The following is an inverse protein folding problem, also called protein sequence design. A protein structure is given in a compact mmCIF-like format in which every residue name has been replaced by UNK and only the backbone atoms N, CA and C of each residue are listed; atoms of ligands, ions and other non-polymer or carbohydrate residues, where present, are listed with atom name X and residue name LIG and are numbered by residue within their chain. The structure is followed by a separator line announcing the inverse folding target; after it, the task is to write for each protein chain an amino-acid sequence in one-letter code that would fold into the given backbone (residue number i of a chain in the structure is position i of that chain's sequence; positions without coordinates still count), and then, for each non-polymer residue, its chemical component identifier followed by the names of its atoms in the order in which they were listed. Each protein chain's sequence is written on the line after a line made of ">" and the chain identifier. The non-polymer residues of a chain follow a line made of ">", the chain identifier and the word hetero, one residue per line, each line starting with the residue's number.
data_IF_787560261309
#
_entry.id   IF_787560261309
#
_cell.length_a   1.000
_cell.length_b   1.000
_cell.length_c   1.000
_cell.angle_alpha   90.00
_cell.angle_beta   90.00
_cell.angle_gamma   90.00
#
_symmetry.space_group_name_H-M   'P 1'
#
loop_
_entity.id
_entity.type
_entity.pdbx_description
1 polymer ?
#
# COMPACT_ATOMS: atom_id res chain seq x y z
N UNK A 1 -12.56 -28.30 -6.26
CA UNK A 1 -12.45 -27.29 -6.41
C UNK A 1 -10.93 -26.02 -5.72
N UNK A 2 -10.47 -25.55 -6.62
CA UNK A 2 -9.20 -24.38 -6.28
C UNK A 2 -9.04 -23.32 -5.68
N UNK A 3 -9.06 -24.02 -4.00
CA UNK A 3 -9.00 -22.29 -2.77
C UNK A 3 -8.08 -22.00 -3.02
N UNK A 4 -8.26 -20.36 -2.81
CA UNK A 4 -6.76 -19.30 -2.64
C UNK A 4 -7.61 -18.60 -1.40
N UNK A 5 -6.12 -18.52 -0.83
CA UNK A 5 -6.22 -17.75 0.31
C UNK A 5 -5.64 -16.44 0.29
N UNK A 6 -6.50 -15.11 0.47
CA UNK A 6 -4.98 -13.92 0.73
C UNK A 6 -5.20 -13.15 1.93
N UNK A 7 -4.32 -12.78 2.06
CA UNK A 7 -3.64 -12.03 3.19
C UNK A 7 -3.54 -10.52 2.80
N UNK A 8 -3.90 -9.67 3.70
CA UNK A 8 -3.09 -8.33 3.36
C UNK A 8 -2.62 -8.34 4.84
N UNK A 9 -1.22 -7.85 5.20
CA UNK A 9 -0.86 -7.51 6.59
C UNK A 9 -0.30 -6.42 6.29
N UNK A 10 -0.98 -5.79 7.21
CA UNK A 10 -1.05 -4.08 7.95
C UNK A 10 -0.28 -3.88 9.23
N UNK A 11 0.24 -2.83 9.22
CA UNK A 11 0.56 -2.26 10.62
C UNK A 11 -0.23 -2.78 11.68
N UNK A 12 -1.79 -2.46 11.73
CA UNK A 12 -2.65 -2.29 12.80
C UNK A 12 -3.68 -3.52 12.55
N UNK A 13 -4.03 -3.99 11.58
CA UNK A 13 -4.72 -5.43 11.02
C UNK A 13 -4.17 -6.19 10.33
N UNK A 14 -4.21 -7.55 10.58
CA UNK A 14 -4.25 -8.63 9.42
C UNK A 14 -5.84 -8.75 8.65
N UNK A 15 -5.91 -8.77 7.45
CA UNK A 15 -6.89 -9.23 7.09
C UNK A 15 -7.25 -10.94 6.08
N UNK A 16 -7.95 -11.28 5.75
CA UNK A 16 -7.98 -12.67 5.30
C UNK A 16 -9.17 -12.92 4.01
N UNK A 17 -9.05 -13.45 2.82
CA UNK A 17 -10.27 -13.49 2.32
C UNK A 17 -9.83 -14.88 1.66
N UNK A 18 -11.03 -15.79 1.47
CA UNK A 18 -10.81 -16.24 0.84
C UNK A 18 -11.74 -17.14 -0.29
N UNK A 19 -11.02 -17.27 -1.51
CA UNK A 19 -12.09 -17.12 -3.15
C UNK A 19 -12.07 -18.80 -3.86
N UNK A 20 -12.96 -18.79 -4.37
CA UNK A 20 -13.18 -19.83 -4.96
C UNK A 20 -12.11 -20.20 -6.17
N UNK A 21 -12.55 -20.63 -7.07
CA UNK A 21 -11.97 -20.49 -8.48
C UNK A 21 -12.40 -19.31 -9.54
N UNK A 22 -13.66 -19.03 -9.12
CA UNK A 22 -14.03 -17.76 -9.99
C UNK A 22 -13.97 -16.59 -9.32
N UNK A 23 -13.03 -16.54 -8.27
CA UNK A 23 -12.58 -15.29 -7.67
C UNK A 23 -13.76 -14.87 -6.46
N UNK A 24 -14.84 -15.55 -6.43
CA UNK A 24 -16.06 -15.54 -5.18
C UNK A 24 -15.53 -15.52 -3.66
N UNK A 25 -15.64 -14.32 -3.08
CA UNK A 25 -15.20 -14.36 -1.59
C UNK A 25 -16.16 -15.47 -0.94
N UNK A 26 -15.93 -16.24 -0.71
CA UNK A 26 -16.18 -17.34 0.69
C UNK A 26 -16.31 -16.66 2.01
N UNK A 27 -15.16 -16.30 2.47
CA UNK A 27 -14.93 -15.77 3.92
C UNK A 27 -14.20 -14.48 3.81
N UNK A 28 -14.33 -14.09 4.64
CA UNK A 28 -13.72 -12.70 5.15
C UNK A 28 -13.36 -12.13 6.87
N UNK A 29 -11.95 -12.13 7.25
CA UNK A 29 -11.99 -12.15 8.57
C UNK A 29 -10.74 -11.51 8.70
N UNK A 30 -10.92 -10.62 9.81
CA UNK A 30 -10.01 -9.27 9.91
C UNK A 30 -9.50 -9.66 11.63
N UNK A 31 -8.55 -9.64 11.91
CA UNK A 31 -8.20 -9.00 13.29
C UNK A 31 -6.59 -8.21 13.29
N UNK A 32 -7.04 -7.73 15.08
CA UNK A 32 -5.57 -6.75 15.36
C UNK A 32 -4.31 -7.39 14.79
N UNK A 33 -3.05 -6.37 14.12
CA UNK A 33 -2.00 -6.75 14.20
C UNK A 33 -1.02 -7.19 15.29
N UNK A 34 -0.56 -8.16 16.00
CA UNK A 34 0.29 -8.26 16.91
C UNK A 34 1.31 -6.82 16.88
N UNK A 35 1.25 -6.25 18.28
CA UNK A 35 2.49 -4.86 18.37
C UNK A 35 3.95 -5.90 18.34
N UNK A 36 4.78 -5.18 17.08
CA UNK A 36 5.80 -5.20 17.45
C UNK A 36 6.66 -6.60 17.91
N UNK A 37 6.26 -7.82 17.40
CA UNK A 37 5.96 -8.68 17.92
C UNK A 37 5.94 -10.23 16.42
N UNK A 38 7.11 -10.04 16.02
CA UNK A 38 7.43 -10.93 14.72
C UNK A 38 7.09 -12.54 15.12
N UNK A 39 7.24 -13.18 15.84
CA UNK A 39 6.98 -14.49 16.38
C UNK A 39 5.24 -14.54 16.14
N UNK A 40 4.70 -13.40 17.20
CA UNK A 40 3.15 -13.39 17.47
C UNK A 40 2.37 -12.83 16.06
N UNK A 41 2.97 -12.20 15.40
CA UNK A 41 2.32 -11.91 13.74
C UNK A 41 2.57 -13.35 13.20
N UNK A 42 3.37 -13.82 12.72
CA UNK A 42 3.22 -15.07 12.19
C UNK A 42 2.37 -16.19 12.76
N UNK A 43 2.62 -16.45 13.94
CA UNK A 43 1.24 -17.26 14.49
C UNK A 43 0.45 -17.00 14.10
N UNK A 44 -0.43 -15.53 14.42
CA UNK A 44 -1.52 -15.43 13.88
C UNK A 44 -1.81 -14.93 12.14
N UNK A 45 -0.79 -15.10 11.40
CA UNK A 45 -0.97 -15.30 9.98
C UNK A 45 -1.53 -16.78 10.03
N UNK A 46 -0.70 -17.67 10.71
CA UNK A 46 -0.29 -19.33 10.58
C UNK A 46 -2.04 -19.76 11.19
N UNK A 47 -2.55 -19.00 12.57
CA UNK A 47 -4.12 -19.51 12.77
C UNK A 47 -5.03 -19.12 11.64
N UNK A 48 -5.22 -17.78 11.92
CA UNK A 48 -6.19 -17.26 10.19
C UNK A 48 -6.13 -18.65 9.34
N UNK A 49 -5.03 -18.54 8.69
CA UNK A 49 -4.84 -19.55 7.54
C UNK A 49 -5.47 -20.84 8.04
N UNK A 50 -5.38 -21.53 8.83
CA UNK A 50 -5.60 -23.21 9.44
C UNK A 50 -7.33 -22.95 9.69
N UNK A 51 -7.72 -21.81 10.40
CA UNK A 51 -9.10 -21.36 10.70
C UNK A 51 -9.55 -21.28 9.55
N UNK A 52 -9.34 -20.15 8.44
CA UNK A 52 -10.32 -20.23 7.27
C UNK A 52 -10.40 -22.26 6.40
N UNK A 53 -9.47 -22.00 6.56
CA UNK A 53 -9.42 -23.60 5.93
C UNK A 53 -9.81 -24.70 6.37
N UNK A 54 -10.11 -24.73 7.73
CA UNK A 54 -10.97 -25.30 8.51
C UNK A 54 -12.64 -25.40 8.19
N UNK A 55 -12.84 -24.21 8.58
CA UNK A 55 -14.24 -23.58 8.11
C UNK A 55 -14.96 -24.08 6.47
N UNK A 56 -13.63 -23.95 5.81
CA UNK A 56 -14.53 -24.09 4.34
C UNK A 56 -13.88 -25.99 3.74
N UNK A 57 -13.01 -26.45 4.90
CA UNK A 57 -13.21 -27.70 4.68
C UNK A 57 -12.19 -28.24 3.75
N UNK A 58 -11.25 -27.37 2.82
CA UNK A 58 -10.64 -27.70 2.29
C UNK A 58 -9.17 -26.96 1.84
N UNK A 59 -7.55 -27.32 1.50
CA UNK A 59 -6.49 -26.72 2.02
C UNK A 59 -6.73 -25.34 0.82
N UNK A 60 -6.13 -24.00 0.66
CA UNK A 60 -5.65 -23.31 -0.23
C UNK A 60 -4.10 -23.52 -0.47
N UNK A 61 -4.53 -22.52 -1.53
CA UNK A 61 -3.25 -22.02 -2.16
C UNK A 61 -3.25 -20.35 -1.44
N UNK A 62 -1.90 -19.92 -1.13
CA UNK A 62 -1.44 -18.79 0.00
C UNK A 62 -0.98 -17.33 -0.77
N UNK A 63 -1.41 -16.53 -0.84
CA UNK A 63 -1.12 -15.05 -1.39
C UNK A 63 -0.98 -14.29 -0.03
N UNK A 64 0.05 -13.82 -0.12
CA UNK A 64 0.36 -12.63 1.35
C UNK A 64 0.74 -11.23 0.75
N UNK A 65 0.05 -9.89 0.68
CA UNK A 65 0.29 -9.14 1.10
C UNK A 65 0.89 -8.08 2.17
N UNK A 66 1.80 -7.43 1.79
CA UNK A 66 2.71 -6.76 2.94
C UNK A 66 3.30 -5.40 2.71
N UNK A 67 3.33 -5.23 3.87
CA UNK A 67 4.19 -3.77 3.67
C UNK A 67 5.99 -4.32 3.38
N UNK A 68 6.53 -3.36 2.57
CA UNK A 68 7.91 -3.56 1.48
C UNK A 68 8.16 -4.76 1.22
N UNK A 69 9.43 -4.91 0.58
CA UNK A 69 9.17 -6.22 0.18
C UNK A 69 10.04 -7.70 0.24
N UNK A 70 10.29 -8.41 -0.73
CA UNK A 70 11.71 -9.51 -0.19
C UNK A 70 12.57 -9.07 -1.10
N UNK A 71 13.32 -9.25 -0.32
CA UNK A 71 14.72 -8.76 -1.10
C UNK A 71 15.29 -10.03 -1.93
N UNK A 72 15.67 -9.71 -3.64
CA UNK A 72 16.15 -10.89 -4.25
C UNK A 72 17.24 -11.08 -3.69
N UNK A 73 18.35 -10.47 -3.32
CA UNK A 73 20.06 -10.87 -2.84
C UNK A 73 19.88 -11.82 -1.87
N UNK A 74 18.81 -11.72 -0.32
CA UNK A 74 18.83 -12.18 0.78
C UNK A 74 17.68 -13.21 0.96
N UNK A 75 16.74 -12.81 0.16
CA UNK A 75 15.14 -13.63 0.73
C UNK A 75 14.31 -13.28 1.56
N UNK A 76 14.67 -12.03 2.34
CA UNK A 76 14.58 -11.38 3.84
C UNK A 76 13.55 -10.47 3.70
N UNK A 77 13.02 -10.07 4.20
CA UNK A 77 11.65 -8.85 4.42
C UNK A 77 12.59 -7.51 4.68
N UNK A 78 12.40 -6.63 3.65
CA UNK A 78 12.86 -5.37 3.84
C UNK A 78 11.71 -3.69 3.40
N UNK A 79 12.25 -3.09 3.44
CA UNK A 79 11.85 -1.24 3.62
C UNK A 79 10.07 -1.55 4.19
N UNK A 80 9.67 -2.41 5.26
CA UNK A 80 8.23 -2.78 6.11
C UNK A 80 8.13 -1.47 6.88
N UNK A 81 7.11 -0.87 7.21
CA UNK A 81 6.59 -0.20 8.10
C UNK A 81 6.24 -1.13 9.49
N UNK A 82 6.00 -2.48 9.33
CA UNK A 82 5.98 -3.19 10.32
C UNK A 82 7.70 -3.77 10.85
N UNK A 83 8.23 -2.45 11.23
CA UNK A 83 9.79 -2.58 11.45
C UNK A 83 10.17 -4.54 12.32
N UNK A 84 9.68 -5.09 12.85
CA UNK A 84 9.80 -6.21 13.50
C UNK A 84 9.76 -7.28 12.20
N UNK A 85 9.49 -6.41 11.22
CA UNK A 85 9.49 -7.74 10.17
C UNK A 85 10.58 -7.92 9.12
N UNK A 86 11.36 -6.74 9.30
CA UNK A 86 12.70 -6.33 8.69
C UNK A 86 13.94 -7.16 8.78
N UNK A 87 14.74 -7.76 8.11
CA UNK A 87 15.95 -8.40 8.27
C UNK A 87 15.29 -10.10 8.61
N UNK A 88 14.30 -10.09 8.78
CA UNK A 88 13.39 -11.60 8.75
C UNK A 88 13.32 -12.28 7.55
N UNK A 89 13.32 -13.99 7.69
CA UNK A 89 13.16 -14.57 6.85
C UNK A 89 11.90 -15.09 6.82
N UNK A 90 10.93 -13.95 6.41
CA UNK A 90 9.74 -14.04 6.84
C UNK A 90 9.17 -15.29 6.19
N UNK A 91 8.41 -15.19 4.25
CA UNK A 91 8.65 -16.50 3.88
C UNK A 91 8.80 -17.64 4.31
N UNK A 92 9.92 -17.74 4.29
CA UNK A 92 10.63 -19.70 4.94
C UNK A 92 10.00 -19.36 6.28
N UNK A 93 9.99 -18.91 7.09
CA UNK A 93 9.43 -19.12 8.35
C UNK A 93 7.60 -19.53 8.55
N UNK A 94 6.84 -18.52 7.61
CA UNK A 94 5.42 -19.04 7.21
C UNK A 94 5.09 -20.28 6.43
N UNK A 95 5.98 -20.59 5.50
CA UNK A 95 5.75 -21.91 4.47
C UNK A 95 6.75 -23.11 4.97
N UNK A 96 7.58 -22.92 6.77
CA UNK A 96 8.00 -23.91 7.56
C UNK A 96 6.79 -24.29 8.30
N UNK A 97 6.36 -23.23 8.89
CA UNK A 97 4.93 -23.08 10.03
C UNK A 97 3.72 -23.87 8.92
N UNK A 98 3.44 -23.49 7.93
CA UNK A 98 2.54 -23.88 7.13
C UNK A 98 2.33 -25.23 6.69
N UNK A 99 3.69 -25.98 6.09
CA UNK A 99 4.41 -26.94 5.50
C UNK A 99 4.20 -26.99 3.67
N UNK A 100 4.00 -25.58 3.35
CA UNK A 100 3.94 -25.43 2.08
C UNK A 100 4.05 -24.10 1.43
N UNK A 101 4.00 -23.77 0.39
CA UNK A 101 4.90 -23.11 -0.88
C UNK A 101 4.09 -21.64 -0.16
N UNK A 102 4.11 -20.51 0.33
CA UNK A 102 3.74 -18.69 0.25
C UNK A 102 4.06 -18.40 -0.95
N UNK A 103 3.17 -17.46 -1.62
CA UNK A 103 3.38 -16.56 -2.82
C UNK A 103 3.68 -15.02 -1.85
N UNK A 104 4.48 -14.49 -1.40
CA UNK A 104 4.28 -12.69 -1.02
C UNK A 104 4.98 -11.64 -1.86
N UNK A 105 3.91 -10.47 -1.52
CA UNK A 105 4.12 -8.96 -2.08
C UNK A 105 4.11 -8.19 -1.82
N UNK A 106 4.42 -6.98 -2.35
CA UNK A 106 4.60 -5.63 -1.82
C UNK A 106 2.72 -5.86 -1.88
N UNK A 107 2.42 -4.97 -1.13
CA UNK A 107 0.49 -4.58 -0.83
C UNK A 107 0.37 -3.49 -2.18
N UNK A 108 0.79 -2.34 -2.41
CA UNK A 108 0.77 -1.25 -3.45
C UNK A 108 1.19 -2.15 -5.25
N UNK A 109 2.02 -3.58 -5.33
CA UNK A 109 1.74 -3.89 -6.38
C UNK A 109 0.97 -5.44 -6.30
N UNK A 110 0.25 -5.96 -5.02
CA UNK A 110 -0.92 -6.57 -4.84
C UNK A 110 -2.15 -5.66 -5.36
N UNK A 111 -2.33 -4.18 -5.06
CA UNK A 111 -3.58 -3.46 -5.28
C UNK A 111 -3.56 -3.21 -6.58
N UNK A 112 -2.27 -2.68 -7.33
CA UNK A 112 -2.02 -2.46 -8.96
C UNK A 112 -2.30 -3.82 -9.44
N UNK A 113 -1.80 -5.05 -9.23
CA UNK A 113 -2.86 -6.20 -10.19
C UNK A 113 -3.97 -6.51 -10.04
N UNK A 114 -4.81 -6.11 -9.07
CA UNK A 114 -6.22 -6.08 -8.52
C UNK A 114 -7.29 -5.50 -9.49
N UNK A 115 -6.47 -3.98 -9.37
CA UNK A 115 -7.35 -3.47 -10.25
C UNK A 115 -7.01 -4.19 -12.01
N UNK A 116 -5.65 -3.82 -12.38
CA UNK A 116 -5.54 -4.24 -13.70
C UNK A 116 -6.55 -5.64 -13.87
N UNK A 117 -6.49 -6.63 -13.36
CA UNK A 117 -6.88 -8.03 -13.69
C UNK A 117 -8.73 -7.94 -13.76
N UNK A 118 -9.53 -7.25 -12.55
CA UNK A 118 -10.43 -7.36 -12.10
C UNK A 118 -11.62 -6.09 -11.60
N UNK A 119 -10.27 -4.87 -11.71
CA UNK A 119 -10.81 -2.99 -11.36
C UNK A 119 -10.94 -2.31 -12.18
N UNK A 120 -11.48 -1.38 -11.79
CA UNK A 120 -10.99 -0.26 -12.49
C UNK A 120 -10.23 0.04 -13.67
N UNK A 121 -8.96 -0.76 -13.78
CA UNK A 121 -8.09 -1.22 -14.73
C UNK A 121 -8.10 -2.26 -15.69
N UNK A 122 -8.89 -2.76 -15.47
CA UNK A 122 -9.48 -4.08 -16.33
C UNK A 122 -9.09 -4.40 -17.89
N UNK A 123 -8.41 -4.57 -18.77
CA UNK A 123 -8.02 -4.47 -19.76
C UNK A 123 -7.10 -3.83 -20.26
N UNK A 124 -6.37 -2.68 -19.49
CA UNK A 124 -5.42 -2.06 -19.49
C UNK A 124 -3.99 -2.82 -19.88
N UNK A 125 -3.22 -2.40 -20.69
CA UNK A 125 -2.07 -2.93 -21.06
C UNK A 125 -1.04 -2.45 -20.07
N UNK A 126 -0.97 -1.11 -20.00
CA UNK A 126 0.08 -0.60 -18.56
C UNK A 126 -0.66 0.10 -17.58
N UNK A 127 -0.18 -0.35 -16.63
CA UNK A 127 -1.14 0.28 -15.34
C UNK A 127 -0.65 0.74 -13.97
N UNK A 128 -0.40 1.84 -13.55
CA UNK A 128 -0.06 2.31 -12.51
C UNK A 128 -0.77 2.21 -11.31
N UNK A 129 -0.87 1.86 -10.29
CA UNK A 129 -1.51 1.84 -8.82
C UNK A 129 -0.86 2.41 -8.18
N UNK A 130 -1.83 3.50 -7.33
CA UNK A 130 -1.16 4.30 -6.42
C UNK A 130 -1.61 4.28 -5.24
N UNK A 131 -1.25 3.78 -4.08
CA UNK A 131 -2.14 4.04 -2.74
C UNK A 131 -1.57 5.06 -2.32
N UNK A 132 -2.56 5.89 -1.49
CA UNK A 132 -2.41 7.08 -1.16
C UNK A 132 -3.41 6.99 0.65
N UNK A 133 -2.39 6.53 1.71
CA UNK A 133 -3.46 6.55 2.69
C UNK A 133 -1.84 7.05 4.13
N UNK A 134 -1.43 5.81 5.24
CA UNK A 134 -0.91 6.27 6.19
C UNK A 134 0.52 6.63 5.33
N UNK A 135 0.90 6.28 4.32
CA UNK A 135 1.94 6.12 3.05
C UNK A 135 2.05 6.80 2.19
N UNK A 136 2.49 6.55 0.97
CA UNK A 136 2.61 6.55 -0.45
C UNK A 136 3.17 5.06 -0.85
N UNK A 137 2.34 4.63 -1.44
CA UNK A 137 2.99 3.68 -2.27
C UNK A 137 2.32 3.55 -3.97
N UNK A 138 3.39 2.98 -4.96
CA UNK A 138 2.81 2.56 -5.60
C UNK A 138 3.16 1.32 -5.82
N UNK A 139 2.30 0.07 -7.71
CA UNK A 139 2.74 -0.48 -8.37
C UNK A 139 2.33 -0.86 -9.45
N UNK A 140 3.36 -1.06 -10.59
CA UNK A 140 2.97 -0.99 -11.92
C UNK A 140 2.91 -2.30 -12.30
N UNK A 141 1.88 -2.42 -13.37
CA UNK A 141 1.43 -4.06 -13.82
C UNK A 141 1.76 -3.56 -15.74
N UNK A 142 2.04 -4.51 -16.46
CA UNK A 142 2.33 -4.61 -17.29
C UNK A 142 1.80 -5.77 -17.99
N UNK A 143 0.94 -5.96 -19.23
CA UNK A 143 0.10 -7.18 -19.93
C UNK A 143 -0.43 -8.26 -18.69
N UNK A 144 -0.29 -7.44 -17.58
CA UNK A 144 -1.35 -8.22 -16.30
C UNK A 144 -0.83 -8.68 -15.76
N UNK A 145 0.89 -8.07 -15.85
CA UNK A 145 1.99 -8.84 -14.63
C UNK A 145 2.67 -7.46 -13.58
N UNK A 146 2.88 -7.72 -12.60
CA UNK A 146 3.85 -6.92 -11.83
C UNK A 146 5.28 -6.73 -12.54
N UNK A 147 5.17 -5.47 -12.53
CA UNK A 147 6.56 -5.41 -12.44
C UNK A 147 7.41 -4.79 -11.32
N UNK A 148 7.97 -6.05 -10.76
CA UNK A 148 8.67 -6.21 -9.59
C UNK A 148 10.00 -5.42 -9.64
N UNK A 149 10.71 -5.46 -10.92
CA UNK A 149 12.25 -4.94 -10.95
C UNK A 149 13.30 -5.76 -10.16
N UNK A 150 14.31 -5.47 -10.83
CA UNK A 150 15.72 -6.33 -10.11
C UNK A 150 15.78 -6.73 -9.13
N UNK A 151 15.83 -5.11 -8.29
CA UNK A 151 15.98 -4.65 -6.71
C UNK A 151 14.21 -5.05 -6.14
N UNK A 152 13.12 -5.15 -6.29
CA UNK A 152 11.97 -5.06 -6.01
C UNK A 152 11.20 -4.28 -5.47
N UNK A 153 11.57 -2.70 -6.33
CA UNK A 153 11.47 -1.21 -5.96
C UNK A 153 10.58 -0.79 -6.55
N UNK A 154 10.39 -1.05 -7.87
CA UNK A 154 9.36 -0.94 -8.79
C UNK A 154 8.38 -0.14 -8.51
N UNK A 155 7.91 0.69 -8.82
CA UNK A 155 6.70 1.55 -8.48
C UNK A 155 6.85 1.94 -6.92
N UNK A 156 8.04 1.99 -6.01
CA UNK A 156 8.30 2.53 -5.44
C UNK A 156 8.55 4.49 -5.13
N UNK A 157 7.59 4.87 -5.70
CA UNK A 157 7.93 6.25 -5.99
C UNK A 157 7.47 7.32 -5.05
N UNK A 158 7.37 6.80 -3.49
CA UNK A 158 6.85 7.77 -2.40
C UNK A 158 8.06 8.39 -1.97
N UNK A 159 8.94 7.60 -2.24
CA UNK A 159 9.94 8.24 -1.84
C UNK A 159 11.18 8.67 -2.45
N UNK A 160 10.46 8.61 -3.84
CA UNK A 160 11.23 10.23 -4.16
C UNK A 160 10.87 11.22 -4.13
N UNK A 161 11.96 12.37 -4.49
CA UNK A 161 11.42 13.78 -4.06
C UNK A 161 10.61 14.40 -4.51
N UNK A 162 9.83 15.39 -4.23
CA UNK A 162 8.70 16.04 -5.24
C UNK A 162 9.41 16.86 -6.24
N UNK A 163 8.40 16.43 -6.92
CA UNK A 163 8.90 16.96 -8.59
C UNK A 163 8.56 18.69 -8.68
N UNK A 164 9.54 19.67 -9.05
CA UNK A 164 9.31 21.15 -9.18
C UNK A 164 9.17 21.47 -7.59
N UNK A 165 10.25 21.35 -6.62
CA UNK A 165 9.36 21.89 -5.47
C UNK A 165 9.49 23.00 -5.78
N UNK A 166 8.42 24.13 -5.25
CA UNK A 166 8.60 25.93 -4.72
C UNK A 166 9.43 25.72 -4.16
N UNK A 167 9.83 27.48 -3.75
CA UNK A 167 10.66 27.69 -2.82
C UNK A 167 9.78 27.65 -1.34
N UNK A 168 9.15 27.15 -1.12
CA UNK A 168 8.40 27.61 0.19
C UNK A 168 7.97 25.83 0.24
N UNK A 169 8.26 25.10 -0.31
CA UNK A 169 8.10 23.91 -0.33
C UNK A 169 9.59 23.32 0.33
N UNK A 170 10.92 24.21 -0.14
CA UNK A 170 12.05 24.16 0.36
C UNK A 170 12.48 23.83 1.78
N UNK A 171 13.14 22.93 2.14
CA UNK A 171 14.07 21.60 1.53
C UNK A 171 12.84 20.33 1.63
N UNK A 172 11.57 20.83 2.14
CA UNK A 172 10.52 19.91 2.16
C UNK A 172 10.41 19.49 3.88
N UNK A 173 8.82 18.27 4.27
CA UNK A 173 9.42 17.49 5.28
C UNK A 173 10.20 16.38 5.92
N UNK A 174 10.81 16.01 6.82
CA UNK A 174 11.29 15.15 6.94
C UNK A 174 10.43 13.39 6.44
N UNK A 175 11.13 13.27 6.28
CA UNK A 175 11.02 11.62 6.01
C UNK A 175 11.28 10.40 6.54
N UNK A 176 10.87 9.78 7.08
CA UNK A 176 11.27 8.31 7.65
C UNK A 176 12.44 7.52 7.18
N UNK A 177 12.34 7.80 5.68
CA UNK A 177 13.65 7.12 5.04
C UNK A 177 15.18 7.68 5.29
N UNK A 178 15.15 8.90 6.17
CA UNK A 178 16.26 9.91 6.42
C UNK A 178 16.34 11.32 5.43
N UNK A 179 15.67 11.41 4.31
CA UNK A 179 15.27 11.98 3.62
C UNK A 179 14.49 13.35 3.95
N UNK A 180 14.74 14.29 2.67
CA UNK A 180 13.41 15.54 3.12
C UNK A 180 12.83 15.60 1.61
N UNK A 181 11.82 15.74 2.03
CA UNK A 181 11.30 16.16 0.37
C UNK A 181 10.51 15.24 -0.56
N UNK A 182 10.43 14.19 0.38
CA UNK A 182 9.90 12.91 -0.58
C UNK A 182 8.48 13.06 -0.54
N UNK A 183 8.17 12.72 -1.61
CA UNK A 183 6.04 12.84 -2.15
C UNK A 183 5.39 12.02 -1.07
N UNK A 184 6.09 10.83 -0.54
CA UNK A 184 5.08 10.31 1.24
C UNK A 184 4.87 11.82 1.62
N UNK A 185 6.20 12.72 2.25
CA UNK A 185 6.06 13.68 3.42
C UNK A 185 5.29 14.96 2.92
N UNK A 186 4.67 14.49 1.58
CA UNK A 186 3.70 15.63 0.93
C UNK A 186 1.95 14.91 0.40
N UNK A 187 2.09 13.70 0.22
CA UNK A 187 0.92 13.09 -0.07
C UNK A 187 0.23 12.09 0.42
N UNK A 188 1.20 11.65 1.69
CA UNK A 188 0.16 10.63 3.32
C UNK A 188 -0.80 11.55 3.27
N UNK A 189 -1.84 11.27 4.45
CA UNK A 189 -2.68 11.32 5.38
C UNK A 189 -2.12 11.95 6.52
N UNK A 190 -1.11 11.61 7.25
CA UNK A 190 -0.55 12.52 8.12
C UNK A 190 0.56 13.64 7.61
N UNK A 191 0.67 13.84 6.28
CA UNK A 191 1.17 14.80 5.68
C UNK A 191 0.43 16.20 5.52
N UNK A 192 -1.22 15.38 4.61
CA UNK A 192 -1.93 16.73 4.70
C UNK A 192 -2.59 17.02 5.97
N UNK A 193 -2.42 16.66 6.86
CA UNK A 193 -2.88 17.01 7.97
C UNK A 193 -1.58 17.96 8.75
N UNK A 194 -0.67 17.48 8.37
CA UNK A 194 0.57 18.27 9.18
C UNK A 194 0.78 19.59 8.31
N UNK A 195 0.36 19.54 6.64
CA UNK A 195 0.69 20.79 5.91
C UNK A 195 -0.76 21.64 6.14
N UNK A 196 -1.68 21.25 6.91
CA UNK A 196 -2.91 21.72 6.97
C UNK A 196 -2.35 22.49 8.38
N UNK A 197 -1.91 22.00 9.67
CA UNK A 197 -1.73 22.54 10.57
C UNK A 197 -0.33 23.68 10.91
N UNK A 198 0.59 23.74 9.94
CA UNK A 198 1.75 23.92 9.47
C UNK A 198 0.94 25.56 9.14
N UNK A 199 0.22 25.44 8.17
CA UNK A 199 -0.48 26.71 7.49
C UNK A 199 -1.36 27.51 8.30
N UNK A 200 -2.68 26.42 9.24
CA UNK A 200 -3.54 27.38 9.48
C UNK A 200 -3.48 27.45 10.81
N UNK A 201 -2.59 26.85 11.87
CA UNK A 201 -2.30 26.15 13.25
C UNK A 201 -3.26 25.46 13.48
N UNK A 202 -4.09 25.11 12.72
CA UNK A 202 -5.24 24.05 13.42
C UNK A 202 -4.98 22.71 12.97
N UNK A 203 -4.91 21.80 14.40
CA UNK A 203 -4.29 20.22 14.27
C UNK A 203 -5.68 19.52 13.37
N UNK A 204 -6.18 19.27 12.95
CA UNK A 204 -6.94 18.13 12.49
C UNK A 204 -6.76 16.74 11.45
N UNK A 205 -7.32 15.76 11.45
CA UNK A 205 -7.29 14.73 11.21
C UNK A 205 -7.58 14.93 8.94
N UNK A 206 -6.92 14.59 8.04
CA UNK A 206 -7.03 14.89 6.98
C UNK A 206 -8.40 14.05 6.41
N UNK A 207 -9.14 13.30 7.45
CA UNK A 207 -10.53 12.96 6.91
C UNK A 207 -11.55 14.41 7.24
N UNK A 208 -10.99 15.04 8.34
CA UNK A 208 -11.91 16.02 9.30
C UNK A 208 -11.44 16.99 7.69
N UNK A 209 -10.36 17.53 7.10
CA UNK A 209 -9.87 18.35 6.19
C UNK A 209 -11.20 18.36 4.86
N UNK A 210 -11.12 17.12 4.76
CA UNK A 210 -12.10 16.74 3.26
C UNK A 210 -13.43 17.47 3.67
N UNK A 211 -14.06 16.63 4.71
CA UNK A 211 -15.44 16.87 5.60
C UNK A 211 -15.65 18.84 5.45
N UNK A 212 -15.01 18.96 5.94
CA UNK A 212 -14.69 20.62 6.49
C UNK A 212 -14.76 21.45 4.98
N UNK A 213 -13.71 20.97 4.28
CA UNK A 213 -13.91 21.95 2.62
C UNK A 213 -15.35 21.72 1.70
N UNK A 214 -15.50 20.47 2.00
CA UNK A 214 -16.99 20.38 1.36
C UNK A 214 -18.10 21.16 2.28
N UNK A 215 -17.93 21.39 3.47
CA UNK A 215 -18.56 22.49 3.82
C UNK A 215 -18.50 24.21 3.56
N UNK A 216 -17.67 23.91 2.96
CA UNK A 216 -16.86 25.67 2.29
C UNK A 216 -16.15 26.01 2.98
N UNK A 217 -15.43 25.17 4.05
CA UNK A 217 -14.33 25.79 4.73
C UNK A 217 -12.99 26.02 3.83
N UNK A 218 -13.06 27.29 3.85
CA UNK A 218 -11.91 28.28 3.03
C UNK A 218 -10.49 27.43 3.01
N UNK A 219 -10.14 27.70 4.52
CA UNK A 219 -8.53 27.20 4.78
C UNK A 219 -8.22 24.92 4.40
N UNK A 220 -9.36 24.69 4.70
CA UNK A 220 -9.58 23.15 4.31
C UNK A 220 -9.35 22.98 2.85
N UNK A 221 -10.40 23.78 2.07
CA UNK A 221 -10.23 23.94 0.67
C UNK A 221 -8.91 24.33 -0.01
N UNK A 222 -8.50 25.18 0.31
CA UNK A 222 -6.70 25.63 0.39
C UNK A 222 -5.99 24.84 0.62
N UNK A 223 -6.11 23.76 1.50
CA UNK A 223 -5.00 22.60 2.11
C UNK A 223 -5.52 21.23 0.87
N UNK A 224 -6.94 21.20 0.18
CA UNK A 224 -6.46 20.26 -0.39
C UNK A 224 -6.31 20.66 -1.69
N UNK A 225 -6.61 21.91 -2.93
CA UNK A 225 -6.11 22.65 -3.82
C UNK A 225 -4.50 22.53 -3.61
N UNK A 226 -3.37 22.67 -2.90
CA UNK A 226 -2.35 21.96 -2.32
C UNK A 226 -1.61 21.14 -2.35
N UNK A 227 -2.49 19.96 -1.83
CA UNK A 227 -2.49 18.90 -2.34
C UNK A 227 -2.35 17.89 -2.99
N UNK A 228 -3.60 18.85 -4.11
CA UNK A 228 -3.75 17.96 -5.59
C UNK A 228 -3.01 18.49 -6.39
N UNK A 229 -2.39 19.69 -6.25
CA UNK A 229 -1.31 20.23 -6.99
C UNK A 229 0.01 19.45 -7.01
N UNK A 230 -0.06 19.39 -5.33
CA UNK A 230 1.59 18.34 -5.76
C UNK A 230 1.45 17.30 -6.06
N UNK A 231 0.20 16.00 -6.14
CA UNK A 231 -0.05 14.59 -6.53
C UNK A 231 0.01 15.36 -7.89
N UNK A 232 -0.74 16.18 -8.90
CA UNK A 232 -0.44 16.04 -9.81
C UNK A 232 0.91 16.43 -10.45
N UNK A 233 1.70 17.20 -10.27
CA UNK A 233 3.14 17.35 -10.57
C UNK A 233 4.10 15.71 -10.50
N UNK A 234 3.63 15.52 -9.34
CA UNK A 234 4.47 13.84 -9.08
C UNK A 234 3.70 12.90 -10.09
N UNK A 235 2.45 12.93 -10.14
CA UNK A 235 2.26 11.74 -11.51
C UNK A 235 2.49 12.49 -13.07
N UNK A 236 2.63 13.22 -13.05
CA UNK A 236 3.02 14.09 -14.13
C UNK A 236 4.44 13.44 -14.24
N UNK A 237 5.41 12.85 -13.45
CA UNK A 237 6.61 12.62 -13.38
C UNK A 237 6.27 11.15 -13.82
N UNK A 238 5.30 10.72 -13.33
CA UNK A 238 5.46 9.22 -13.86
C UNK A 238 4.65 8.81 -15.34
N UNK A 239 3.86 9.56 -15.79
CA UNK A 239 3.30 10.00 -16.73
C UNK A 239 4.29 9.83 -18.09
N UNK A 240 5.24 10.69 -17.70
CA UNK A 240 6.17 10.43 -18.43
C UNK A 240 7.31 9.94 -18.56
N UNK A 241 7.42 9.01 -17.69
CA UNK A 241 8.57 7.38 -17.74
C UNK A 241 7.89 6.29 -17.96
N UNK A 242 6.65 6.16 -17.62
CA UNK A 242 6.21 4.56 -17.68
C UNK A 242 5.23 4.90 -19.17
N UNK A 243 4.46 6.31 -19.00
CA UNK A 243 2.99 6.17 -20.22
C UNK A 243 2.16 4.99 -19.73
N UNK A 244 1.82 4.98 -18.85
CA UNK A 244 0.46 4.05 -18.73
C UNK A 244 -1.12 4.06 -19.45
N UNK A 245 -1.82 3.28 -19.65
CA UNK A 245 -2.84 3.71 -20.02
C UNK A 245 -4.04 3.74 -19.05
N UNK A 246 -3.76 3.34 -17.74
CA UNK A 246 -4.44 3.90 -16.83
C UNK A 246 -3.61 3.97 -14.77
N UNK A 247 -4.08 5.18 -14.62
CA UNK A 247 -3.64 4.85 -13.26
C UNK A 247 -4.62 4.83 -12.12
N UNK A 248 -4.79 4.21 -11.51
CA UNK A 248 -5.45 3.80 -10.37
C UNK A 248 -5.35 4.12 -9.25
N UNK A 249 -6.42 5.33 -8.34
CA UNK A 249 -5.98 5.54 -7.04
C UNK A 249 -6.77 4.52 -6.24
N UNK A 250 -5.79 4.45 -5.05
CA UNK A 250 -6.68 3.79 -4.17
C UNK A 250 -6.11 4.06 -2.53
N UNK A 251 -6.29 3.43 -1.87
CA UNK A 251 -5.99 4.12 -0.02
C UNK A 251 -6.80 4.58 0.69
N UNK A 252 -6.61 4.95 1.58
CA UNK A 252 -7.83 6.01 2.66
C UNK A 252 -8.09 7.19 2.04
N UNK A 253 -7.03 7.77 1.44
CA UNK A 253 -7.23 9.33 0.72
C UNK A 253 -8.34 9.61 -0.36
N UNK A 254 -7.76 8.08 -1.12
CA UNK A 254 -8.91 8.24 -2.59
C UNK A 254 -10.55 8.44 -2.44
N UNK A 255 -10.80 7.94 -1.06
CA UNK A 255 -12.52 7.89 -0.29
C UNK A 255 -12.35 9.67 -0.15
N UNK A 256 -11.60 10.61 -0.13
CA UNK A 256 -11.87 11.77 0.77
C UNK A 256 -12.24 12.25 -1.01
N UNK A 257 -14.29 12.52 -1.02
CA UNK A 257 -14.71 13.70 -1.69
C UNK A 257 -14.58 13.69 -2.87
#
# INVERSE_FOLDING_TARGET
>A
MTLKIGLALGGTKIEVAALDSGGRVLERRRIATPEGAYNATLAAIVALVRETEQTLGAQASIGIATPGALSPASGLLRNSNSICLNGRPFKQDLERALGRPVRIANDANCFALSEAVGGAAAGAGVVFGVILGTGVGGGVVVDGKVLTGVNAIAGEWGHNPLPAMRDDERPGPRCYCGRHGCIEAFLSGPALAADHCRVNGIEISAEEIASRAEQGDAACEASLARYEERLARSLAGIINVLDPDVIVLGGGLSNLG
#
